data_IF_999762181194
#
_entry.id   IF_999762181194
#
_cell.length_a   1.000
_cell.length_b   1.000
_cell.length_c   1.000
_cell.angle_alpha   90.00
_cell.angle_beta   90.00
_cell.angle_gamma   90.00
#
_symmetry.space_group_name_H-M   'P 1'
#
loop_
_entity.id
_entity.type
_entity.pdbx_description
1 polymer ?
#
# COMPACT_ATOMS: atom_id res chain seq x y z
N UNK A 1 -48.09 -39.61 58.05
CA UNK A 1 -47.25 -39.91 59.19
C UNK A 1 -46.20 -40.48 58.80
N UNK A 2 -44.68 -39.75 58.99
CA UNK A 2 -43.68 -40.31 58.65
C UNK A 2 -43.16 -41.35 59.93
N UNK A 3 -42.14 -42.13 60.10
CA UNK A 3 -40.39 -41.84 59.38
C UNK A 3 -39.99 -43.08 58.27
N UNK A 4 -39.09 -43.23 57.70
CA UNK A 4 -37.37 -42.98 58.07
C UNK A 4 -37.31 -44.38 58.49
N UNK A 5 -35.64 -45.04 58.22
CA UNK A 5 -34.43 -44.13 57.36
C UNK A 5 -33.85 -45.91 56.97
N UNK A 6 -32.74 -45.68 56.69
CA UNK A 6 -31.33 -46.49 56.17
C UNK A 6 -31.54 -47.54 55.20
N UNK A 7 -30.37 -48.01 54.33
CA UNK A 7 -29.32 -47.59 54.28
C UNK A 7 -28.58 -47.84 52.60
N UNK A 8 -27.60 -47.15 51.96
CA UNK A 8 -26.50 -47.28 51.15
C UNK A 8 -27.47 -47.21 49.75
N UNK A 9 -26.85 -46.85 48.20
CA UNK A 9 -25.18 -46.23 47.66
C UNK A 9 -25.09 -45.74 46.98
N UNK A 10 -23.53 -45.22 46.58
CA UNK A 10 -23.28 -44.65 45.36
C UNK A 10 -23.73 -43.78 44.26
N UNK A 11 -23.75 -43.09 44.23
CA UNK A 11 -23.30 -41.90 42.73
C UNK A 11 -23.70 -41.05 42.59
N UNK A 12 -22.81 -39.97 42.14
CA UNK A 12 -23.04 -38.78 41.32
C UNK A 12 -23.51 -37.10 41.54
N UNK A 13 -22.68 -36.59 41.12
CA UNK A 13 -23.29 -35.10 40.47
C UNK A 13 -23.56 -34.09 41.51
N UNK A 14 -22.25 -32.90 41.92
CA UNK A 14 -22.85 -31.75 41.84
C UNK A 14 -23.55 -30.56 43.21
N UNK A 15 -22.82 -30.23 43.65
CA UNK A 15 -23.17 -28.88 44.09
C UNK A 15 -22.63 -27.40 44.46
N UNK A 16 -22.21 -26.79 44.04
CA UNK A 16 -22.27 -25.13 44.53
C UNK A 16 -21.00 -24.91 45.08
N UNK A 17 -20.66 -23.39 45.35
CA UNK A 17 -20.90 -22.38 44.73
C UNK A 17 -19.87 -21.79 44.12
N UNK A 18 -20.05 -20.14 43.29
CA UNK A 18 -19.14 -19.32 43.00
C UNK A 18 -18.78 -18.64 44.08
N UNK A 19 -17.52 -18.07 43.65
CA UNK A 19 -17.52 -16.52 43.65
C UNK A 19 -16.63 -15.95 42.69
N UNK A 20 -16.97 -14.36 42.46
CA UNK A 20 -16.03 -14.08 41.61
C UNK A 20 -14.33 -13.83 41.12
N UNK A 21 -13.96 -13.93 39.98
CA UNK A 21 -12.72 -13.68 39.69
C UNK A 21 -12.98 -12.65 38.54
N UNK A 22 -12.34 -11.36 38.17
CA UNK A 22 -12.42 -10.29 36.92
C UNK A 22 -11.79 -10.92 35.52
N UNK A 23 -12.04 -10.80 34.42
CA UNK A 23 -11.41 -11.34 33.41
C UNK A 23 -10.07 -9.95 33.51
N UNK A 24 -9.19 -10.92 33.67
CA UNK A 24 -8.27 -10.31 33.33
C UNK A 24 -7.10 -10.04 31.92
N UNK A 25 -6.94 -9.01 31.63
CA UNK A 25 -6.44 -8.65 30.32
C UNK A 25 -5.82 -9.54 29.76
N UNK A 26 -6.10 -10.43 28.70
CA UNK A 26 -5.71 -11.49 27.29
C UNK A 26 -4.08 -10.41 27.61
N UNK A 27 -2.94 -10.78 28.07
CA UNK A 27 -1.62 -10.40 27.32
C UNK A 27 -1.56 -10.31 25.71
N UNK A 28 -0.71 -9.69 25.37
CA UNK A 28 -0.55 -9.92 23.79
C UNK A 28 0.13 -11.42 23.09
N UNK A 29 -0.22 -11.55 21.58
CA UNK A 29 0.10 -13.02 21.23
C UNK A 29 1.66 -13.37 21.43
N UNK A 30 1.20 -14.64 21.92
CA UNK A 30 2.72 -15.32 22.04
C UNK A 30 3.32 -15.61 20.50
N UNK A 31 4.56 -16.29 20.66
CA UNK A 31 4.83 -17.06 19.37
C UNK A 31 3.76 -18.12 19.17
N UNK A 32 3.86 -18.26 17.67
CA UNK A 32 2.68 -19.13 17.05
C UNK A 32 3.32 -20.51 17.36
N UNK A 33 2.23 -21.30 17.58
CA UNK A 33 2.68 -22.85 17.97
C UNK A 33 2.78 -23.41 17.21
N UNK A 34 3.80 -24.12 17.55
CA UNK A 34 4.92 -25.15 16.26
C UNK A 34 3.93 -25.74 15.55
N UNK A 35 2.98 -26.37 16.06
CA UNK A 35 1.92 -27.48 15.71
C UNK A 35 1.25 -26.75 14.55
N UNK A 36 0.80 -25.62 15.10
CA UNK A 36 -0.25 -24.41 13.99
C UNK A 36 0.77 -24.46 12.70
N UNK A 37 1.61 -23.52 13.16
CA UNK A 37 2.83 -23.61 11.73
C UNK A 37 2.88 -24.43 11.07
N UNK A 38 3.16 -25.81 11.95
CA UNK A 38 3.35 -27.86 10.67
C UNK A 38 2.51 -27.20 10.12
N UNK A 39 1.03 -26.86 10.61
CA UNK A 39 -0.43 -27.24 9.79
C UNK A 39 -0.67 -26.37 8.74
N UNK A 40 -0.44 -24.98 9.21
CA UNK A 40 -0.26 -24.29 7.86
C UNK A 40 0.68 -23.99 6.46
N UNK A 41 1.71 -24.43 7.33
CA UNK A 41 2.91 -24.84 6.12
C UNK A 41 2.75 -25.96 5.04
N UNK A 42 1.40 -27.03 5.70
CA UNK A 42 1.36 -28.47 5.19
C UNK A 42 2.78 -29.42 5.35
N UNK A 43 3.92 -28.49 5.91
CA UNK A 43 5.19 -29.19 6.07
C UNK A 43 4.68 -30.95 6.70
N UNK A 44 4.32 -31.08 7.29
CA UNK A 44 3.87 -32.40 8.06
C UNK A 44 3.22 -33.62 7.14
N UNK A 45 2.85 -33.42 5.83
CA UNK A 45 2.79 -34.04 5.18
C UNK A 45 3.17 -34.16 4.01
N UNK A 46 3.90 -33.42 3.48
CA UNK A 46 5.41 -33.16 2.71
C UNK A 46 6.27 -34.19 3.29
N UNK A 47 6.95 -33.54 4.60
CA UNK A 47 7.88 -34.86 5.03
C UNK A 47 7.39 -36.37 5.20
N UNK A 48 5.94 -36.31 5.88
CA UNK A 48 5.26 -37.98 5.72
C UNK A 48 5.42 -38.83 4.76
N UNK A 49 4.82 -38.05 3.59
CA UNK A 49 5.52 -38.69 1.81
C UNK A 49 6.68 -38.58 1.53
N UNK A 50 7.58 -37.77 1.74
CA UNK A 50 9.37 -37.64 1.96
C UNK A 50 9.78 -38.72 2.34
N UNK A 51 9.41 -39.23 3.51
CA UNK A 51 9.69 -40.58 4.31
C UNK A 51 9.35 -41.25 4.13
N UNK A 52 8.07 -41.65 3.70
CA UNK A 52 7.24 -42.61 2.76
C UNK A 52 8.25 -42.91 1.76
N UNK A 53 8.95 -42.38 0.81
CA UNK A 53 9.49 -42.50 -0.52
C UNK A 53 10.96 -43.22 0.08
N UNK A 54 11.52 -42.65 0.58
CA UNK A 54 12.55 -42.43 1.40
C UNK A 54 12.86 -44.16 2.03
N UNK A 55 11.53 -44.49 2.66
CA UNK A 55 11.62 -46.06 3.20
C UNK A 55 11.12 -47.03 2.44
N UNK A 56 10.87 -46.53 1.23
CA UNK A 56 10.07 -47.57 0.14
C UNK A 56 10.97 -47.69 -1.05
N UNK A 57 12.66 -46.65 -1.44
CA UNK A 57 13.73 -46.62 -2.69
C UNK A 57 14.58 -47.45 -1.50
N UNK A 58 15.11 -46.85 -0.39
CA UNK A 58 15.89 -47.36 0.77
C UNK A 58 17.57 -46.89 -0.45
N UNK A 59 17.97 -45.80 -0.66
CA UNK A 59 18.87 -45.53 -1.15
C UNK A 59 20.48 -45.42 -0.82
N UNK A 60 21.27 -45.83 -1.12
CA UNK A 60 22.38 -45.60 -0.05
C UNK A 60 22.90 -44.34 0.36
N UNK A 61 22.42 -42.88 -1.00
CA UNK A 61 22.38 -41.88 0.14
C UNK A 61 21.27 -41.11 0.30
N UNK A 62 20.64 -41.34 1.28
CA UNK A 62 19.32 -41.04 1.84
C UNK A 62 18.86 -39.59 1.22
N UNK A 63 20.43 -38.58 1.80
CA UNK A 63 20.28 -36.94 1.77
C UNK A 63 20.37 -36.16 -0.17
N UNK A 64 20.71 -37.50 -0.54
CA UNK A 64 20.84 -36.69 -2.26
C UNK A 64 19.64 -37.23 -2.60
N UNK A 65 19.13 -38.38 -2.38
CA UNK A 65 17.79 -38.91 -3.35
C UNK A 65 16.77 -37.96 -2.74
N UNK A 66 16.57 -37.22 -1.15
CA UNK A 66 15.79 -36.64 -0.70
C UNK A 66 15.55 -35.19 -1.01
N UNK A 67 17.18 -34.52 -1.49
CA UNK A 67 16.80 -33.51 -2.42
C UNK A 67 16.55 -33.57 -3.80
N UNK A 68 16.93 -34.73 -4.22
CA UNK A 68 16.61 -34.86 -5.86
C UNK A 68 15.15 -35.19 -5.78
N UNK A 69 14.62 -35.69 -4.83
CA UNK A 69 13.19 -35.71 -4.67
C UNK A 69 12.12 -34.60 -4.32
N UNK A 70 12.65 -33.76 -3.69
CA UNK A 70 12.05 -32.64 -3.44
C UNK A 70 12.41 -31.77 -4.96
N UNK A 71 13.06 -31.69 -5.30
CA UNK A 71 13.61 -31.18 -6.66
C UNK A 71 12.44 -31.58 -8.24
N UNK A 72 12.16 -32.88 -7.91
CA UNK A 72 11.48 -33.87 -8.80
C UNK A 72 9.88 -33.28 -8.97
N UNK A 73 9.87 -33.21 -7.80
CA UNK A 73 8.48 -32.83 -6.54
C UNK A 73 8.09 -31.23 -6.55
N UNK A 74 9.06 -30.58 -7.22
CA UNK A 74 9.09 -28.98 -7.38
C UNK A 74 9.47 -28.74 -8.55
N UNK A 75 9.72 -29.50 -9.51
CA UNK A 75 9.87 -29.54 -10.93
C UNK A 75 9.04 -30.38 -12.53
N UNK A 76 8.38 -31.08 -11.33
CA UNK A 76 7.46 -31.80 -11.97
C UNK A 76 7.37 -32.68 -13.68
N UNK A 77 8.83 -33.48 -13.46
CA UNK A 77 8.87 -34.67 -14.21
C UNK A 77 8.75 -33.67 -15.79
N UNK A 78 9.52 -32.93 -16.26
CA UNK A 78 9.51 -32.29 -17.09
C UNK A 78 10.06 -32.87 -18.85
N UNK A 79 9.14 -33.76 -18.98
CA UNK A 79 9.56 -34.56 -20.54
C UNK A 79 8.48 -34.09 -21.51
N UNK A 80 8.41 -33.03 -21.30
CA UNK A 80 6.93 -32.37 -22.80
C UNK A 80 7.10 -31.21 -22.61
N UNK A 81 8.21 -31.27 -24.07
CA UNK A 81 8.49 -30.14 -24.67
C UNK A 81 7.34 -29.33 -25.49
N UNK A 82 6.80 -28.37 -25.06
CA UNK A 82 5.34 -27.78 -25.39
C UNK A 82 4.32 -26.66 -25.00
N UNK A 83 4.20 -26.04 -25.31
CA UNK A 83 3.52 -24.98 -24.58
C UNK A 83 2.35 -25.11 -23.15
N UNK A 84 1.81 -26.45 -22.78
CA UNK A 84 1.36 -27.00 -21.72
C UNK A 84 2.26 -27.22 -20.60
N UNK A 85 3.65 -27.24 -21.12
CA UNK A 85 4.28 -27.90 -19.80
C UNK A 85 5.19 -26.50 -19.72
N UNK A 86 5.15 -25.41 -20.03
CA UNK A 86 5.58 -23.69 -19.91
C UNK A 86 4.34 -23.41 -18.95
N UNK A 87 3.06 -23.64 -19.02
CA UNK A 87 1.84 -23.17 -18.15
C UNK A 87 1.92 -23.74 -17.32
N UNK A 88 2.51 -25.13 -17.27
CA UNK A 88 2.23 -26.22 -15.82
C UNK A 88 4.03 -25.49 -14.89
N UNK A 89 4.65 -25.34 -15.49
CA UNK A 89 5.96 -24.34 -14.98
C UNK A 89 5.72 -23.23 -14.24
N UNK A 90 4.68 -22.45 -15.07
CA UNK A 90 4.59 -21.04 -14.70
C UNK A 90 3.43 -21.23 -13.50
N UNK A 91 2.66 -22.08 -13.39
CA UNK A 91 1.46 -22.41 -12.40
C UNK A 91 1.99 -22.90 -11.05
N UNK A 92 3.42 -23.71 -11.27
CA UNK A 92 3.78 -24.21 -10.18
C UNK A 92 4.77 -23.31 -9.53
N UNK A 93 5.39 -22.12 -9.79
CA UNK A 93 6.48 -21.30 -9.47
C UNK A 93 5.12 -20.11 -8.91
N UNK A 94 3.85 -19.71 -9.31
CA UNK A 94 2.74 -19.24 -8.92
C UNK A 94 2.68 -19.79 -7.60
N UNK A 95 2.24 -20.79 -7.50
CA UNK A 95 1.94 -22.05 -5.99
C UNK A 95 2.95 -21.98 -5.54
N UNK A 96 4.00 -21.75 -5.50
CA UNK A 96 5.06 -22.32 -4.67
C UNK A 96 5.56 -20.35 -4.09
N UNK A 97 5.42 -19.59 -4.96
CA UNK A 97 5.73 -17.95 -4.17
C UNK A 97 4.49 -17.54 -3.34
N UNK A 98 3.20 -18.48 -3.60
CA UNK A 98 2.24 -18.17 -2.36
C UNK A 98 2.42 -18.60 -1.45
N UNK A 99 3.04 -20.59 -1.51
CA UNK A 99 3.28 -20.72 -0.50
C UNK A 99 4.54 -20.07 0.54
N UNK A 100 5.61 -19.52 -0.26
CA UNK A 100 6.54 -19.32 0.89
C UNK A 100 5.56 -17.40 1.37
N UNK A 101 5.14 -17.02 0.66
CA UNK A 101 4.36 -15.60 1.24
C UNK A 101 3.59 -15.73 2.45
N UNK A 102 3.19 -17.23 2.75
CA UNK A 102 2.26 -17.17 3.44
C UNK A 102 2.48 -18.13 4.85
N UNK A 103 4.17 -18.65 4.78
CA UNK A 103 4.56 -19.63 5.81
C UNK A 103 4.72 -18.25 7.58
N UNK A 104 4.94 -16.83 6.84
CA UNK A 104 5.03 -16.27 8.26
C UNK A 104 3.36 -14.99 8.38
N UNK A 105 3.49 -14.62 9.05
CA UNK A 105 2.53 -13.50 9.37
C UNK A 105 3.12 -12.11 8.82
N UNK A 106 2.51 -11.40 7.90
CA UNK A 106 3.31 -10.10 7.66
C UNK A 106 4.13 -9.47 8.94
N UNK A 107 3.50 -9.05 9.52
CA UNK A 107 4.09 -8.52 10.90
C UNK A 107 5.22 -8.76 11.42
N UNK A 108 5.66 -10.06 11.10
CA UNK A 108 6.97 -10.62 11.40
C UNK A 108 8.43 -10.13 10.28
N UNK A 109 8.61 -8.91 10.49
CA UNK A 109 9.13 -8.51 9.40
C UNK A 109 10.19 -8.98 8.79
N UNK A 110 10.93 -10.05 9.84
CA UNK A 110 12.30 -10.16 9.61
C UNK A 110 12.12 -11.57 8.40
N UNK A 111 11.27 -12.96 9.18
CA UNK A 111 10.79 -13.81 8.73
C UNK A 111 10.04 -13.42 7.44
N UNK A 112 8.79 -12.60 6.99
CA UNK A 112 8.24 -12.40 5.84
C UNK A 112 9.39 -11.68 4.79
N UNK A 113 9.96 -10.57 5.29
CA UNK A 113 10.55 -9.75 4.33
C UNK A 113 11.78 -11.72 3.62
N UNK A 114 12.23 -12.23 4.26
CA UNK A 114 13.10 -13.81 3.96
C UNK A 114 11.81 -14.39 2.80
N UNK A 115 10.45 -14.62 3.22
CA UNK A 115 9.64 -14.96 2.10
C UNK A 115 9.67 -14.35 1.18
N UNK A 116 9.22 -13.03 1.20
CA UNK A 116 9.11 -12.65 0.32
C UNK A 116 10.33 -12.45 -0.74
N UNK A 117 11.78 -12.48 -0.17
CA UNK A 117 12.79 -12.83 -1.46
C UNK A 117 13.17 -13.62 -2.14
N UNK A 118 12.41 -14.91 -1.31
CA UNK A 118 12.06 -16.21 -1.57
C UNK A 118 10.97 -16.48 -3.18
N UNK A 119 9.85 -15.81 -2.75
CA UNK A 119 8.63 -15.88 -3.38
C UNK A 119 9.41 -15.07 -5.14
N UNK A 120 9.72 -13.90 -4.77
CA UNK A 120 10.23 -12.61 -6.02
C UNK A 120 11.54 -13.74 -6.69
N UNK A 121 12.46 -14.28 -5.99
CA UNK A 121 12.97 -14.89 -7.12
C UNK A 121 12.08 -16.45 -7.87
N UNK A 122 11.95 -16.97 -7.04
CA UNK A 122 10.91 -17.76 -7.52
C UNK A 122 10.03 -17.68 -9.09
N UNK A 123 9.56 -16.49 -9.05
CA UNK A 123 8.93 -15.79 -9.99
C UNK A 123 9.84 -14.90 -11.08
N UNK A 124 11.07 -14.96 -10.77
CA UNK A 124 11.94 -14.47 -11.69
C UNK A 124 12.93 -15.34 -12.26
N UNK A 125 12.92 -16.81 -12.05
CA UNK A 125 13.64 -17.79 -12.60
C UNK A 125 13.13 -18.16 -14.53
N UNK A 126 14.23 -17.05 -14.88
CA UNK A 126 14.37 -17.52 -16.50
C UNK A 126 14.89 -18.87 -16.67
N UNK A 127 14.25 -19.70 -17.90
CA UNK A 127 14.64 -20.69 -18.24
C UNK A 127 16.16 -20.66 -18.65
N UNK A 128 16.98 -22.23 -17.44
CA UNK A 128 18.16 -22.32 -17.36
C UNK A 128 19.60 -21.73 -17.63
N UNK A 129 19.57 -20.44 -18.42
CA UNK A 129 20.72 -19.88 -18.84
C UNK A 129 20.25 -18.48 -18.41
N UNK A 130 19.19 -17.57 -18.35
CA UNK A 130 19.05 -16.44 -18.00
C UNK A 130 18.36 -16.19 -16.44
N UNK A 131 19.04 -15.05 -15.95
CA UNK A 131 17.79 -14.44 -15.22
C UNK A 131 16.68 -13.54 -15.56
N UNK A 132 15.73 -14.38 -15.51
CA UNK A 132 14.48 -13.23 -16.13
C UNK A 132 13.69 -12.29 -14.98
N UNK A 133 13.88 -11.46 -14.84
CA UNK A 133 13.40 -10.21 -13.93
C UNK A 133 12.23 -10.53 -13.55
N UNK A 134 11.56 -10.37 -12.59
CA UNK A 134 9.94 -10.70 -12.38
C UNK A 134 9.52 -9.34 -13.49
N UNK A 135 8.20 -9.88 -14.07
CA UNK A 135 7.56 -9.42 -14.99
C UNK A 135 5.96 -8.71 -14.59
N UNK A 136 5.50 -7.79 -14.62
CA UNK A 136 4.25 -6.85 -14.44
C UNK A 136 3.00 -8.06 -14.67
N UNK A 137 3.41 -9.19 -15.73
CA UNK A 137 2.21 -9.87 -15.88
C UNK A 137 2.26 -11.11 -14.48
N UNK A 138 3.49 -11.84 -14.40
CA UNK A 138 3.81 -12.77 -13.30
C UNK A 138 2.90 -12.17 -11.79
N UNK A 139 3.94 -11.11 -11.76
CA UNK A 139 3.79 -10.16 -10.06
C UNK A 139 2.12 -10.09 -10.37
N UNK A 140 1.37 -9.15 -11.36
CA UNK A 140 -0.35 -9.06 -11.39
C UNK A 140 -0.56 -10.80 -10.78
N UNK A 141 -0.64 -11.46 -11.61
CA UNK A 141 -0.98 -12.91 -11.69
C UNK A 141 -1.05 -13.23 -9.62
N UNK A 142 0.49 -13.01 -8.82
CA UNK A 142 0.51 -13.24 -7.50
C UNK A 142 -0.74 -12.31 -6.76
N UNK A 143 -0.59 -11.11 -7.29
CA UNK A 143 -1.30 -10.16 -6.53
C UNK A 143 -2.83 -10.59 -6.33
N UNK A 144 -3.14 -11.11 -7.51
CA UNK A 144 -4.74 -11.83 -7.77
C UNK A 144 -4.99 -12.76 -7.46
N UNK A 145 -4.10 -13.73 -7.04
CA UNK A 145 -4.30 -15.11 -6.13
C UNK A 145 -4.46 -14.63 -4.92
N UNK A 146 -3.65 -13.88 -4.24
CA UNK A 146 -3.55 -13.11 -3.14
C UNK A 146 -5.28 -12.87 -2.56
N UNK A 147 -5.47 -11.61 -3.38
CA UNK A 147 -7.07 -10.77 -3.85
C UNK A 147 -7.88 -12.16 -3.40
N UNK A 148 -7.88 -13.08 -4.26
CA UNK A 148 -8.71 -14.38 -4.46
C UNK A 148 -8.94 -15.29 -3.10
N UNK A 149 -7.72 -15.93 -2.82
CA UNK A 149 -7.51 -16.96 -2.09
C UNK A 149 -7.88 -16.21 -0.42
N UNK A 150 -7.52 -14.71 -0.47
CA UNK A 150 -8.28 -14.12 0.52
C UNK A 150 -9.78 -13.46 0.74
N UNK A 151 -10.55 -13.71 -0.27
CA UNK A 151 -11.77 -13.50 -0.40
C UNK A 151 -12.21 -12.22 -0.79
N UNK A 152 -11.40 -11.11 -1.00
CA UNK A 152 -11.67 -10.20 -1.28
C UNK A 152 -12.72 -9.78 -2.19
N UNK A 153 -14.02 -8.66 -1.56
CA UNK A 153 -14.81 -8.63 -2.63
C UNK A 153 -14.06 -7.67 -4.19
N UNK A 154 -15.04 -8.63 -5.28
CA UNK A 154 -14.52 -8.92 -6.76
C UNK A 154 -14.51 -6.97 -6.98
N UNK A 155 -14.84 -6.03 -6.64
CA UNK A 155 -15.04 -4.32 -7.27
C UNK A 155 -13.56 -3.92 -6.26
N UNK A 156 -13.38 -4.73 -5.19
CA UNK A 156 -12.34 -3.75 -3.92
C UNK A 156 -11.00 -4.74 -4.48
N UNK A 157 -10.98 -6.28 -5.02
CA UNK A 157 -9.52 -6.25 -5.38
C UNK A 157 -9.78 -6.04 -7.19
N UNK A 158 -10.41 -4.87 -7.75
CA UNK A 158 -10.25 -5.02 -9.35
C UNK A 158 -9.61 -3.30 -8.74
N UNK A 159 -10.48 -2.76 -8.03
CA UNK A 159 -9.82 -1.19 -7.57
C UNK A 159 -8.73 -1.26 -6.64
N UNK A 160 -8.07 -2.40 -6.53
CA UNK A 160 -7.17 -2.31 -5.65
C UNK A 160 -5.37 -2.78 -6.78
N UNK A 161 -6.24 -3.61 -7.35
CA UNK A 161 -5.14 -4.23 -8.52
C UNK A 161 -5.21 -3.35 -9.72
N UNK A 162 -5.98 -2.47 -9.74
CA UNK A 162 -5.62 -1.43 -10.59
C UNK A 162 -5.03 0.01 -10.39
N UNK A 163 -4.50 0.06 -8.86
CA UNK A 163 -3.74 0.94 -8.48
C UNK A 163 -2.04 0.57 -8.94
N UNK A 164 -1.95 -1.21 -8.32
CA UNK A 164 -0.81 -1.66 -7.81
C UNK A 164 -0.17 -2.62 -8.76
N UNK A 165 -0.91 -2.75 -10.01
CA UNK A 165 -0.55 -3.46 -10.88
C UNK A 165 0.28 -2.97 -12.05
N UNK A 166 1.41 -3.41 -12.69
CA UNK A 166 2.70 -3.21 -13.69
C UNK A 166 1.99 -3.93 -15.25
N UNK A 167 2.49 -3.46 -16.10
CA UNK A 167 2.29 -3.67 -17.43
C UNK A 167 2.78 -5.31 -17.56
N UNK A 168 1.94 -6.02 -18.73
CA UNK A 168 3.03 -7.07 -18.60
C UNK A 168 4.09 -7.93 -19.00
N UNK A 169 4.75 -6.81 -19.56
CA UNK A 169 5.94 -6.59 -20.24
C UNK A 169 6.47 -5.92 -19.21
N UNK A 170 6.65 -5.13 -18.24
CA UNK A 170 7.27 -4.49 -17.31
C UNK A 170 8.06 -5.23 -15.98
N UNK A 171 9.68 -4.58 -16.02
CA UNK A 171 10.29 -5.24 -15.13
C UNK A 171 10.00 -4.68 -13.62
N UNK A 172 9.45 -5.58 -12.70
CA UNK A 172 8.94 -5.24 -11.56
C UNK A 172 10.17 -5.35 -10.67
N UNK A 173 10.78 -3.90 -9.88
CA UNK A 173 11.65 -4.24 -9.08
C UNK A 173 11.13 -5.01 -7.69
N UNK A 174 12.01 -5.14 -6.66
CA UNK A 174 11.71 -5.92 -5.33
C UNK A 174 10.96 -5.90 -4.54
N UNK A 175 11.36 -3.68 -4.58
CA UNK A 175 10.72 -2.89 -3.37
C UNK A 175 8.90 -3.41 -4.08
N UNK A 176 8.39 -2.64 -5.47
CA UNK A 176 7.40 -2.78 -5.93
C UNK A 176 6.79 -4.52 -6.26
N UNK A 177 7.50 -5.40 -6.17
CA UNK A 177 6.69 -6.31 -5.42
C UNK A 177 6.25 -6.47 -3.66
N UNK A 178 7.23 -6.00 -3.05
CA UNK A 178 7.20 -6.31 -1.66
C UNK A 178 5.80 -5.51 -1.34
N UNK A 179 5.97 -4.35 -1.51
CA UNK A 179 5.18 -3.64 -1.10
C UNK A 179 3.80 -3.64 -1.94
N UNK A 180 3.33 -3.96 -3.20
CA UNK A 180 2.40 -4.63 -3.69
C UNK A 180 1.89 -6.20 -2.65
N UNK A 181 2.59 -7.00 -2.65
CA UNK A 181 2.35 -7.90 -1.59
C UNK A 181 2.03 -7.31 -0.36
N UNK A 182 2.65 -6.52 0.03
CA UNK A 182 1.96 -6.73 1.66
C UNK A 182 0.63 -5.32 1.41
N UNK A 183 0.58 -4.63 0.68
CA UNK A 183 -0.36 -3.74 0.50
C UNK A 183 -2.20 -4.89 0.55
N UNK A 184 -1.87 -5.89 0.06
CA UNK A 184 -3.28 -7.18 -0.06
C UNK A 184 -3.00 -7.64 1.25
N UNK A 185 -2.07 -7.86 1.88
CA UNK A 185 -1.40 -9.05 2.94
C UNK A 185 -2.40 -8.10 4.13
N UNK A 186 -2.07 -7.04 3.99
CA UNK A 186 -2.76 -5.65 5.50
C UNK A 186 -4.29 -5.72 5.03
N UNK A 187 -4.93 -5.28 3.92
CA UNK A 187 -6.18 -5.27 2.98
C UNK A 187 -6.95 -6.59 3.46
N UNK A 188 -6.41 -7.49 3.69
CA UNK A 188 -6.87 -8.86 4.08
C UNK A 188 -7.01 -8.93 5.73
N UNK A 189 -6.40 -8.30 6.08
CA UNK A 189 -6.19 -8.62 7.78
C UNK A 189 -7.41 -7.67 8.22
N UNK A 190 -7.33 -6.50 7.39
CA UNK A 190 -8.04 -5.26 7.99
C UNK A 190 -9.68 -5.96 7.34
N UNK A 191 -10.26 -6.82 6.34
CA UNK A 191 -11.52 -7.18 5.80
C UNK A 191 -11.48 -8.60 7.15
N UNK A 192 -10.66 -9.10 7.52
CA UNK A 192 -10.88 -10.42 8.74
C UNK A 192 -11.45 -9.34 10.00
N UNK A 193 -10.73 -8.39 10.41
CA UNK A 193 -11.67 -7.59 11.43
C UNK A 193 -12.48 -6.89 11.62
N UNK A 194 -13.13 -6.14 9.86
CA UNK A 194 -14.29 -6.01 9.44
C UNK A 194 -15.12 -7.09 9.59
N UNK A 195 -15.11 -8.00 9.36
CA UNK A 195 -15.96 -9.23 8.94
C UNK A 195 -16.32 -9.85 10.72
N UNK A 196 -15.32 -9.02 11.51
CA UNK A 196 -15.14 -10.27 12.80
C UNK A 196 -15.96 -8.86 14.33
N UNK A 197 -15.89 -7.62 13.40
CA UNK A 197 -17.09 -6.49 13.59
C UNK A 197 -18.22 -7.06 12.79
N UNK A 198 -18.51 -7.07 11.92
CA UNK A 198 -20.01 -7.31 11.62
C UNK A 198 -20.50 -8.65 12.57
N UNK A 199 -19.68 -9.70 12.64
CA UNK A 199 -20.01 -10.52 13.56
C UNK A 199 -20.54 -10.44 15.11
N UNK A 200 -20.20 -9.23 14.97
CA UNK A 200 -20.68 -8.86 16.61
C UNK A 200 -22.24 -7.92 16.45
N UNK A 201 -22.51 -7.40 15.79
CA UNK A 201 -23.15 -6.96 15.10
C UNK A 201 -24.80 -7.83 14.77
N UNK A 202 -24.50 -8.77 13.77
CA UNK A 202 -25.40 -9.78 13.63
C UNK A 202 -24.57 -11.53 13.33
N UNK A 203 -24.75 -12.65 13.92
CA UNK A 203 -24.23 -13.67 13.55
C UNK A 203 -25.27 -14.66 12.96
N UNK A 204 -26.29 -14.01 12.52
CA UNK A 204 -27.35 -14.84 11.68
C UNK A 204 -27.98 -13.99 10.64
N UNK A 205 -28.19 -13.58 9.34
CA UNK A 205 -28.34 -12.60 8.96
C UNK A 205 -28.04 -11.80 8.45
N UNK A 206 -28.91 -10.16 8.03
CA UNK A 206 -27.99 -9.16 7.74
C UNK A 206 -28.15 -8.01 9.34
N UNK A 207 -27.54 -7.23 9.37
CA UNK A 207 -27.77 -6.23 10.53
C UNK A 207 -28.61 -5.01 10.26
N UNK A 208 -28.83 -4.44 10.96
CA UNK A 208 -29.63 -3.02 11.40
C UNK A 208 -28.73 -2.34 10.05
N UNK A 209 -29.18 -1.47 9.38
CA UNK A 209 -28.56 -0.62 8.77
C UNK A 209 -27.70 0.85 9.38
N UNK A 210 -28.91 1.36 10.53
CA UNK A 210 -27.84 2.15 11.41
C UNK A 210 -26.96 1.89 12.19
N UNK A 211 -26.87 0.39 13.04
CA UNK A 211 -25.85 0.14 13.46
C UNK A 211 -24.82 -0.13 12.42
N UNK A 212 -25.04 -1.23 11.45
CA UNK A 212 -23.72 -1.14 10.73
C UNK A 212 -23.29 -0.08 9.92
N UNK A 213 -24.02 1.47 9.69
CA UNK A 213 -23.57 2.49 9.42
C UNK A 213 -22.86 3.44 10.54
N UNK A 214 -23.02 3.11 12.00
CA UNK A 214 -22.36 3.96 12.64
C UNK A 214 -21.07 3.06 13.06
N UNK A 215 -20.62 1.67 12.88
CA UNK A 215 -19.39 0.86 12.85
C UNK A 215 -18.20 1.37 11.43
N UNK A 216 -19.67 1.37 10.36
CA UNK A 216 -18.10 2.27 9.32
C UNK A 216 -18.05 3.43 9.42
N UNK A 217 -18.95 4.60 9.86
CA UNK A 217 -18.17 5.27 10.19
C UNK A 217 -17.78 6.38 10.97
N UNK A 218 -17.48 5.01 12.49
CA UNK A 218 -16.93 5.02 13.56
C UNK A 218 -15.39 4.60 12.88
N UNK A 219 -15.32 3.39 12.22
CA UNK A 219 -14.17 3.04 11.26
C UNK A 219 -13.27 4.33 10.38
N UNK A 220 -14.38 4.51 9.63
CA UNK A 220 -13.92 6.00 9.17
C UNK A 220 -13.26 7.53 9.70
N UNK A 221 -13.84 7.76 10.73
CA UNK A 221 -13.37 8.67 11.84
C UNK A 221 -12.01 8.38 12.37
N UNK A 222 -12.01 6.80 12.97
CA UNK A 222 -10.53 6.29 13.54
C UNK A 222 -9.74 5.88 12.32
N UNK A 223 -9.85 5.40 11.15
CA UNK A 223 -8.76 5.94 10.35
C UNK A 223 -8.39 7.08 9.96
N UNK A 224 -8.95 8.15 10.39
CA UNK A 224 -8.87 9.20 9.59
C UNK A 224 -7.67 9.80 10.99
N UNK A 225 -8.80 9.40 12.32
CA UNK A 225 -7.83 9.86 13.44
C UNK A 225 -6.40 8.87 13.69
N UNK A 226 -6.23 7.64 12.97
CA UNK A 226 -4.89 6.71 12.91
C UNK A 226 -4.09 7.42 11.72
N UNK A 227 -3.79 8.72 11.57
CA UNK A 227 -2.76 8.69 10.65
C UNK A 227 -1.29 8.11 11.76
N UNK A 228 -0.99 7.70 10.84
CA UNK A 228 -0.02 5.81 10.98
C UNK A 228 0.74 6.43 12.59
N UNK A 229 0.79 6.85 13.30
CA UNK A 229 2.32 7.87 13.14
C UNK A 229 2.07 8.40 14.94
N UNK A 230 1.23 9.20 15.24
CA UNK A 230 1.61 9.15 16.97
C UNK A 230 1.20 8.37 17.81
N UNK A 231 2.14 7.86 18.50
CA UNK A 231 1.47 6.78 19.06
C UNK A 231 0.00 6.99 19.82
N UNK A 232 -0.07 8.37 20.63
CA UNK A 232 -1.62 8.74 21.03
C UNK A 232 -2.53 8.74 19.87
N UNK A 233 -2.57 8.52 18.97
CA UNK A 233 -3.54 8.50 17.48
C UNK A 233 -3.90 7.15 17.58
N UNK A 234 -3.08 5.91 17.82
CA UNK A 234 -3.25 4.75 17.73
C UNK A 234 -4.66 4.56 19.09
N UNK A 235 -4.21 5.40 19.76
CA UNK A 235 -4.89 5.24 21.09
C UNK A 235 -5.85 5.65 21.38
N UNK A 236 -6.11 7.14 20.83
CA UNK A 236 -7.17 7.72 20.24
C UNK A 236 -8.16 6.63 19.32
N UNK A 237 -7.69 6.42 18.10
CA UNK A 237 -8.36 5.47 17.21
C UNK A 237 -8.84 3.66 17.89
N UNK A 238 -7.79 3.84 19.04
CA UNK A 238 -8.25 2.50 19.75
C UNK A 238 -9.06 2.82 20.96
N UNK A 239 -9.49 3.55 21.43
CA UNK A 239 -10.90 4.29 22.41
C UNK A 239 -12.05 4.29 21.57
N UNK A 240 -12.10 5.52 20.14
CA UNK A 240 -13.09 5.00 19.33
C UNK A 240 -13.32 3.35 18.83
N UNK A 241 -12.88 2.76 18.77
CA UNK A 241 -12.94 1.28 17.97
C UNK A 241 -12.78 0.58 19.32
N UNK A 242 -12.73 0.76 20.75
CA UNK A 242 -12.73 0.42 21.96
C UNK A 242 -14.18 -0.11 21.99
N UNK A 243 -14.54 -1.11 22.52
CA UNK A 243 -16.04 -1.88 23.70
C UNK A 243 -17.11 -0.44 23.52
N UNK A 244 -16.39 0.48 24.43
CA UNK A 244 -17.33 1.60 25.33
C UNK A 244 -17.74 2.46 24.08
N UNK A 245 -16.47 2.80 23.31
CA UNK A 245 -16.79 3.67 21.72
C UNK A 245 -17.48 3.44 20.91
N UNK A 246 -17.21 2.29 20.48
CA UNK A 246 -18.78 1.59 19.67
C UNK A 246 -19.99 1.60 20.00
N UNK A 247 -20.25 0.95 21.23
CA UNK A 247 -21.55 1.01 22.07
C UNK A 247 -21.56 2.06 22.41
N UNK A 248 -21.02 3.40 22.43
CA UNK A 248 -21.78 4.77 22.40
C UNK A 248 -22.45 4.73 20.95
N UNK A 249 -21.54 4.72 20.09
CA UNK A 249 -21.92 5.16 18.63
C UNK A 249 -22.82 4.26 18.08
N UNK A 250 -23.15 2.79 17.88
CA UNK A 250 -24.63 2.62 18.38
C UNK A 250 -25.52 2.74 19.34
N UNK A 251 -25.37 3.14 20.07
CA UNK A 251 -26.54 3.62 21.41
C UNK A 251 -27.39 5.03 20.39
N UNK A 252 -26.34 5.62 20.15
CA UNK A 252 -26.78 6.89 19.45
C UNK A 252 -27.74 6.81 18.10
N UNK A 253 -27.55 5.68 16.95
CA UNK A 253 -27.98 5.35 16.33
C UNK A 253 -28.88 4.36 16.46
N UNK A 254 -29.16 3.68 17.52
CA UNK A 254 -30.62 2.85 18.06
C UNK A 254 -31.70 3.82 18.19
N UNK A 255 -31.40 4.93 18.95
CA UNK A 255 -32.17 6.15 18.86
C UNK A 255 -32.54 6.93 17.75
N UNK A 256 -31.85 6.52 16.77
CA UNK A 256 -32.67 7.43 15.46
C UNK A 256 -33.90 6.89 14.54
N UNK A 257 -34.54 7.66 14.51
CA UNK A 257 -35.86 7.43 13.63
C UNK A 257 -36.59 5.93 12.89
N UNK A 258 -37.31 5.36 13.31
CA UNK A 258 -36.93 3.82 12.95
C UNK A 258 -37.26 4.06 11.38
N UNK A 259 -36.25 2.76 10.69
CA UNK A 259 -36.06 1.82 9.55
C UNK A 259 -35.83 0.79 9.32
N UNK A 260 -36.92 -0.17 8.87
CA UNK A 260 -36.35 -1.52 8.44
C UNK A 260 -35.36 -2.01 7.26
N UNK A 261 -34.39 -0.95 7.27
CA UNK A 261 -33.95 -1.09 6.17
C UNK A 261 -32.35 -1.81 7.11
N UNK A 262 -31.66 -3.20 6.22
CA UNK A 262 -30.83 -3.82 6.69
C UNK A 262 -29.52 -4.38 5.46
N UNK A 263 -28.30 -3.88 6.60
CA UNK A 263 -26.64 -4.45 5.49
C UNK A 263 -26.29 -5.91 5.52
N UNK A 264 -26.28 -6.30 4.37
CA UNK A 264 -25.94 -7.68 4.41
C UNK A 264 -24.10 -7.52 4.41
N UNK A 265 -23.99 -8.39 5.17
CA UNK A 265 -22.51 -8.84 5.28
C UNK A 265 -21.56 -8.49 3.79
N UNK A 266 -21.87 -8.46 2.84
CA UNK A 266 -20.58 -8.74 1.47
C UNK A 266 -21.34 -7.22 1.60
N UNK A 267 -22.18 -6.11 1.59
CA UNK A 267 -22.34 -4.80 1.32
C UNK A 267 -21.46 -3.84 2.63
N UNK A 268 -21.48 -4.62 3.62
CA UNK A 268 -20.75 -3.99 4.81
C UNK A 268 -19.33 -4.32 4.36
N UNK A 269 -18.64 -5.53 3.72
CA UNK A 269 -17.48 -5.70 3.81
C UNK A 269 -16.51 -4.84 2.89
N UNK A 270 -17.89 -4.76 1.81
CA UNK A 270 -17.28 -3.88 0.41
C UNK A 270 -16.88 -2.16 1.09
N UNK A 271 -17.93 -1.36 1.65
CA UNK A 271 -17.88 -0.25 2.36
C UNK A 271 -16.85 -0.33 3.52
N UNK A 272 -16.41 -1.29 3.91
CA UNK A 272 -15.33 -0.94 5.30
C UNK A 272 -13.82 -1.34 4.34
N UNK A 273 -13.67 -2.09 3.37
CA UNK A 273 -12.42 -2.16 2.68
C UNK A 273 -12.42 -1.05 1.50
N UNK A 274 -13.48 -0.17 1.18
CA UNK A 274 -12.90 1.09 0.58
C UNK A 274 -12.31 1.95 0.93
N UNK A 275 -12.47 2.02 2.81
CA UNK A 275 -12.21 3.42 3.40
C UNK A 275 -10.39 3.27 3.53
N UNK A 276 -9.99 2.27 3.73
CA UNK A 276 -8.67 1.50 3.58
C UNK A 276 -7.82 2.15 2.05
N UNK A 277 -8.44 2.48 1.39
CA UNK A 277 -7.67 3.22 -0.26
C UNK A 277 -7.18 4.45 -0.40
N UNK A 278 -7.76 5.48 0.93
CA UNK A 278 -7.47 6.73 1.06
C UNK A 278 -6.33 7.68 1.32
N UNK A 279 -5.33 8.46 1.07
CA UNK A 279 -4.58 9.63 1.48
C UNK A 279 -4.46 10.61 0.89
N UNK A 280 -4.88 10.50 -0.18
CA UNK A 280 -4.46 11.35 -1.63
C UNK A 280 -5.26 10.84 -3.03
N UNK A 281 -6.43 11.28 -4.01
CA UNK A 281 -6.66 10.94 -4.76
C UNK A 281 -6.71 11.11 -5.84
N UNK A 282 -5.90 10.64 -7.13
CA UNK A 282 -6.29 10.63 -8.76
C UNK A 282 -6.80 9.53 -9.09
N UNK A 283 -8.01 10.44 -9.36
CA UNK A 283 -9.03 9.45 -10.21
C UNK A 283 -8.87 9.37 -12.15
N UNK A 284 -8.33 8.19 -12.54
CA UNK A 284 -8.25 8.23 -13.83
C UNK A 284 -9.74 7.37 -14.66
N UNK A 285 -10.43 8.66 -15.86
CA UNK A 285 -11.36 7.68 -16.22
C UNK A 285 -11.40 6.52 -16.96
N UNK A 286 -12.17 6.03 -17.96
CA UNK A 286 -11.89 4.37 -18.33
C UNK A 286 -11.46 4.49 -19.70
N UNK A 287 -11.18 5.41 -20.25
CA UNK A 287 -10.79 6.13 -21.63
C UNK A 287 -9.65 6.99 -21.04
N UNK A 288 -8.77 7.08 -20.71
CA UNK A 288 -7.41 7.56 -20.19
C UNK A 288 -6.58 7.16 -21.09
N UNK A 289 -5.51 7.50 -21.70
CA UNK A 289 -5.37 9.13 -21.22
C UNK A 289 -5.93 10.51 -22.14
N UNK A 290 -7.33 9.92 -23.15
CA UNK A 290 -8.05 11.16 -24.13
C UNK A 290 -8.96 11.62 -22.94
N UNK A 291 -9.60 11.49 -21.94
CA UNK A 291 -9.99 12.09 -20.80
C UNK A 291 -9.57 12.63 -19.38
N UNK A 292 -9.10 13.61 -19.22
CA UNK A 292 -8.01 14.28 -17.94
C UNK A 292 -8.70 13.02 -16.65
N UNK A 293 -7.50 12.81 -16.06
CA UNK A 293 -7.70 12.27 -14.31
C UNK A 293 -8.43 13.29 -13.49
N UNK A 294 -9.49 13.20 -12.68
CA UNK A 294 -9.14 14.03 -11.80
C UNK A 294 -8.12 14.06 -10.17
N UNK A 295 -7.99 15.04 -9.97
CA UNK A 295 -6.97 15.05 -8.65
C UNK A 295 -7.41 15.78 -7.39
N UNK A 296 -7.49 14.90 -6.18
CA UNK A 296 -8.24 15.18 -4.93
C UNK A 296 -7.36 15.35 -3.48
N UNK A 297 -6.28 16.27 -3.48
CA UNK A 297 -6.38 16.45 -1.77
C UNK A 297 -6.74 16.03 -0.57
N UNK A 298 -6.98 15.06 0.26
CA UNK A 298 -7.65 15.05 1.21
C UNK A 298 -7.30 15.94 2.41
N UNK A 299 -5.93 16.25 3.06
CA UNK A 299 -6.02 17.22 3.82
C UNK A 299 -6.42 18.70 3.27
N UNK A 300 -7.34 19.26 4.50
CA UNK A 300 -8.16 20.46 3.49
C UNK A 300 -7.20 21.77 3.43
N UNK A 301 -6.48 22.29 2.06
CA UNK A 301 -6.02 23.48 1.89
C UNK A 301 -6.01 24.34 1.98
N UNK A 302 -5.91 25.41 2.39
CA UNK A 302 -6.80 27.05 2.10
C UNK A 302 -6.10 27.46 0.71
N UNK A 303 -6.33 27.58 -0.41
CA UNK A 303 -5.49 28.04 -1.71
C UNK A 303 -6.71 28.98 -2.62
N UNK A 304 -6.50 29.56 -3.33
CA UNK A 304 -6.83 30.36 -4.23
C UNK A 304 -7.65 29.41 -5.33
N UNK A 305 -6.66 27.97 -5.77
CA UNK A 305 -7.38 27.24 -6.88
C UNK A 305 -7.17 25.91 -6.16
N UNK A 306 -7.85 25.55 -5.04
CA UNK A 306 -8.03 24.10 -4.84
C UNK A 306 -9.90 24.64 -4.00
N UNK A 307 -10.60 23.65 -4.14
CA UNK A 307 -12.06 24.21 -4.06
C UNK A 307 -12.16 23.35 -2.46
N UNK A 308 -13.21 23.82 -1.71
CA UNK A 308 -13.17 23.20 -0.23
C UNK A 308 -13.21 21.86 0.36
N UNK A 309 -14.12 20.97 -0.67
CA UNK A 309 -13.66 19.20 -0.82
C UNK A 309 -12.33 18.65 -1.39
N UNK A 310 -11.16 19.75 -1.51
CA UNK A 310 -10.44 19.04 -1.68
C UNK A 310 -9.57 19.03 -3.32
N UNK A 311 -10.62 19.15 -4.67
CA UNK A 311 -10.26 19.14 -5.75
C UNK A 311 -9.54 20.09 -5.97
N UNK A 312 -8.43 19.89 -7.15
CA UNK A 312 -7.92 21.22 -7.89
C UNK A 312 -8.28 21.54 -8.90
N UNK A 313 -8.26 22.83 -8.75
CA UNK A 313 -8.88 23.58 -10.30
C UNK A 313 -7.54 23.71 -10.69
N UNK A 314 -7.06 23.28 -12.26
CA UNK A 314 -6.63 23.84 -12.79
C UNK A 314 -6.30 23.13 -14.66
N UNK A 315 -5.96 23.75 -15.43
CA UNK A 315 -6.61 24.23 -17.04
C UNK A 315 -6.05 22.33 -17.54
N UNK A 316 -4.95 22.05 -16.91
CA UNK A 316 -4.55 20.81 -17.44
C UNK A 316 -5.42 19.37 -17.06
N UNK A 317 -5.66 19.58 -16.32
CA UNK A 317 -7.14 18.80 -16.02
C UNK A 317 -8.26 19.18 -15.83
N UNK A 318 -8.55 19.73 -17.46
CA UNK A 318 -10.00 20.06 -18.45
C UNK A 318 -9.78 19.80 -19.42
N UNK A 319 -10.72 18.80 -20.65
CA UNK A 319 -10.50 18.60 -22.00
C UNK A 319 -10.08 20.29 -22.28
N UNK A 320 -9.32 19.82 -23.65
CA UNK A 320 -9.61 20.85 -24.23
C UNK A 320 -10.71 21.65 -25.09
N UNK A 321 -11.08 22.89 -25.25
CA UNK A 321 -11.65 23.75 -25.75
C UNK A 321 -11.81 24.11 -27.02
N UNK A 322 -12.46 24.05 -27.99
CA UNK A 322 -12.45 24.59 -29.33
C UNK A 322 -13.18 26.30 -29.58
N UNK A 323 -12.22 27.09 -28.76
CA UNK A 323 -12.79 28.06 -28.53
C UNK A 323 -10.83 28.87 -28.62
N UNK A 324 -11.06 29.51 -30.28
CA UNK A 324 -9.99 30.46 -30.84
C UNK A 324 -9.75 31.70 -30.11
N UNK A 325 -10.77 32.29 -29.32
CA UNK A 325 -11.05 33.53 -28.39
C UNK A 325 -10.40 33.03 -27.32
N UNK A 326 -10.06 31.69 -26.47
CA UNK A 326 -9.78 31.56 -25.20
C UNK A 326 -8.29 31.70 -24.71
N UNK A 327 -7.42 32.08 -26.08
CA UNK A 327 -6.05 32.29 -25.89
C UNK A 327 -5.12 31.15 -25.13
N UNK A 328 -5.54 29.96 -24.37
CA UNK A 328 -4.71 29.12 -23.76
C UNK A 328 -4.03 28.15 -24.67
N UNK A 329 -3.32 27.14 -24.48
CA UNK A 329 -2.12 26.32 -25.49
C UNK A 329 -2.88 25.46 -25.47
N UNK A 330 -2.47 24.21 -26.11
CA UNK A 330 -2.97 23.18 -25.99
C UNK A 330 -2.36 22.17 -25.12
N UNK A 331 -1.01 22.42 -25.02
CA UNK A 331 -0.12 22.14 -23.76
C UNK A 331 -0.38 22.53 -22.41
N UNK A 332 -1.25 23.59 -22.29
CA UNK A 332 -2.19 24.16 -21.26
C UNK A 332 -3.66 23.73 -20.49
N UNK A 333 -3.96 22.12 -21.57
CA UNK A 333 -5.07 21.70 -21.60
C UNK A 333 -5.07 20.30 -21.08
N UNK A 334 -5.56 19.56 -20.51
CA UNK A 334 -5.42 18.19 -21.35
C UNK A 334 -5.40 17.84 -22.53
N UNK A 335 -4.65 16.41 -23.09
CA UNK A 335 -4.49 15.84 -24.18
C UNK A 335 -3.55 14.60 -23.95
N UNK A 336 -4.24 13.58 -25.01
CA UNK A 336 -3.38 12.44 -24.70
C UNK A 336 -1.65 12.13 -24.68
N UNK A 337 -1.11 13.47 -24.99
CA UNK A 337 0.23 13.22 -24.26
C UNK A 337 0.49 13.83 -22.95
N UNK A 338 -0.47 14.26 -22.34
CA UNK A 338 -0.10 14.54 -20.82
C UNK A 338 -0.10 13.16 -19.80
N UNK A 339 0.92 13.22 -19.19
CA UNK A 339 1.17 12.36 -17.97
C UNK A 339 1.27 12.58 -16.85
N UNK A 340 1.16 11.98 -15.45
CA UNK A 340 0.61 12.24 -14.44
C UNK A 340 2.37 12.51 -14.11
N UNK A 341 3.33 12.67 -14.37
CA UNK A 341 4.62 13.70 -13.95
C UNK A 341 4.52 15.12 -14.50
N UNK A 342 3.77 15.62 -15.69
CA UNK A 342 3.50 16.79 -16.04
C UNK A 342 2.14 17.36 -15.47
N UNK A 343 0.76 16.30 -14.57
CA UNK A 343 0.23 16.81 -13.59
C UNK A 343 0.88 17.48 -12.38
N UNK A 344 1.62 16.65 -11.99
CA UNK A 344 2.23 16.72 -10.47
C UNK A 344 3.33 18.04 -10.69
N UNK A 345 4.03 18.41 -11.70
CA UNK A 345 4.78 19.41 -12.26
C UNK A 345 3.83 20.30 -12.07
N UNK A 346 2.50 20.62 -12.90
CA UNK A 346 1.79 21.96 -13.18
C UNK A 346 0.94 22.35 -11.88
N UNK A 347 0.73 21.01 -10.47
CA UNK A 347 0.13 21.35 -9.13
C UNK A 347 1.29 21.83 -8.62
N UNK A 348 2.64 21.89 -8.59
CA UNK A 348 3.87 22.38 -7.78
C UNK A 348 3.94 24.11 -8.28
N UNK A 349 3.80 24.12 -9.95
CA UNK A 349 3.44 25.62 -10.15
C UNK A 349 2.34 26.29 -9.58
N UNK A 350 1.01 25.73 -9.43
CA UNK A 350 0.02 26.16 -9.06
C UNK A 350 -0.20 26.78 -7.47
N UNK A 351 0.81 26.15 -6.87
CA UNK A 351 1.30 26.06 -5.29
C UNK A 351 2.07 27.47 -5.22
N UNK A 352 3.04 27.38 -6.09
CA UNK A 352 4.03 28.14 -6.19
C UNK A 352 3.54 29.79 -6.37
N UNK A 353 3.03 29.82 -7.68
CA UNK A 353 1.58 30.77 -8.86
C UNK A 353 0.68 30.71 -8.42
N UNK A 354 -0.50 31.33 -7.52
CA UNK A 354 -1.77 30.59 -7.71
C UNK A 354 -2.65 31.77 -8.81
N UNK A 355 -3.66 30.87 -9.52
CA UNK A 355 -4.35 32.01 -10.63
C UNK A 355 -5.28 32.78 -9.88
N UNK A 356 -5.41 33.60 -9.42
CA UNK A 356 -6.19 35.14 -8.97
C UNK A 356 -7.05 35.37 -9.96
N UNK A 357 -7.23 34.85 -11.11
CA UNK A 357 -7.87 35.53 -12.29
C UNK A 357 -9.15 34.47 -12.47
N UNK A 358 -9.13 32.92 -12.18
CA UNK A 358 -10.12 32.03 -12.06
C UNK A 358 -9.78 31.14 -11.12
N UNK A 359 -10.49 31.73 -9.93
CA UNK A 359 -9.97 30.90 -8.42
C UNK A 359 -11.30 30.21 -7.82
N UNK A 360 -10.59 29.25 -7.65
CA UNK A 360 -11.67 28.06 -7.28
C UNK A 360 -12.23 28.21 -5.88
N UNK A 361 -11.64 29.04 -4.78
CA UNK A 361 -11.99 29.82 -3.36
C UNK A 361 -11.44 31.13 -3.64
N UNK A 362 -12.15 31.70 -3.62
CA UNK A 362 -12.70 33.60 -3.64
C UNK A 362 -11.53 34.22 -3.20
N UNK A 363 -11.97 33.44 -1.69
CA UNK A 363 -12.01 33.95 -0.43
C UNK A 363 -10.67 34.08 0.14
N UNK A 364 -9.98 33.07 -0.45
CA UNK A 364 -8.53 32.77 -0.38
C UNK A 364 -7.42 33.49 -1.53
N UNK A 365 -8.01 33.53 -2.65
CA UNK A 365 -7.56 34.65 -3.45
C UNK A 365 -7.89 35.70 -3.24
N UNK A 366 -8.63 37.06 -2.64
CA UNK A 366 -8.86 37.99 -2.22
C UNK A 366 -7.81 37.85 -0.88
N UNK A 367 -7.68 37.50 0.24
CA UNK A 367 -6.33 37.19 0.72
C UNK A 367 -5.45 37.25 0.93
N UNK A 368 -4.82 36.16 -0.62
CA UNK A 368 -3.63 36.13 -1.42
C UNK A 368 -3.25 37.44 -2.28
N UNK A 369 -4.24 37.84 -2.55
CA UNK A 369 -4.26 39.54 -3.60
C UNK A 369 -3.59 40.60 -2.26
N UNK A 370 -4.17 41.03 -1.67
CA UNK A 370 -4.07 41.20 -0.31
C UNK A 370 -2.55 41.25 0.23
N UNK A 371 -2.56 40.13 0.53
CA UNK A 371 -0.79 39.65 1.14
C UNK A 371 0.10 40.31 -0.02
N UNK A 372 0.16 40.43 -1.00
CA UNK A 372 0.84 40.37 -2.76
C UNK A 372 0.86 41.89 -2.51
N UNK A 373 -0.24 42.82 -2.70
CA UNK A 373 -0.11 43.88 -2.84
C UNK A 373 0.32 44.84 -2.05
N UNK A 374 -0.24 44.36 -0.59
CA UNK A 374 0.55 44.86 0.81
C UNK A 374 1.96 44.75 0.86
N UNK A 375 2.56 44.29 0.18
CA UNK A 375 3.96 43.36 0.17
C UNK A 375 4.55 42.75 1.29
N UNK A 376 3.37 41.74 1.62
CA UNK A 376 3.43 41.02 3.01
C UNK A 376 3.47 41.61 4.32
N UNK A 377 2.78 43.31 4.39
CA UNK A 377 2.66 44.06 5.60
C UNK A 377 0.84 43.27 6.15
N UNK A 378 0.25 43.11 5.45
CA UNK A 378 -0.99 41.80 5.37
C UNK A 378 -0.51 40.21 5.90
N UNK A 379 -0.87 40.06 6.67
CA UNK A 379 -0.30 38.28 7.37
C UNK A 379 -1.54 37.28 7.29
N UNK A 380 -3.18 38.06 7.05
CA UNK A 380 -3.91 36.80 7.21
C UNK A 380 -3.85 35.93 6.40
N UNK A 381 -3.69 35.80 5.40
CA UNK A 381 -3.09 34.50 4.40
C UNK A 381 -1.93 33.59 4.61
N UNK A 382 -0.61 33.92 5.18
CA UNK A 382 0.52 33.76 5.51
C UNK A 382 0.18 32.71 6.87
N UNK A 383 -0.69 33.46 8.08
CA UNK A 383 -0.90 32.73 9.11
C UNK A 383 -1.58 31.92 8.92
N UNK A 384 -2.89 32.18 8.07
CA UNK A 384 -3.60 30.45 7.75
C UNK A 384 -2.95 29.63 7.56
N UNK A 385 -1.74 29.41 6.27
CA UNK A 385 -0.99 28.41 5.76
C UNK A 385 0.30 28.42 6.92
N UNK A 386 0.68 29.38 7.60
CA UNK A 386 1.74 28.81 8.96
C UNK A 386 0.79 27.83 9.73
N UNK A 387 -0.48 27.75 9.96
CA UNK A 387 -1.04 27.29 10.82
C UNK A 387 -1.31 25.75 10.39
N UNK A 388 -1.36 25.98 8.97
CA UNK A 388 -1.82 24.41 8.30
C UNK A 388 -0.50 23.44 8.14
N UNK A 389 0.35 24.55 7.79
CA UNK A 389 1.69 23.86 8.24
C UNK A 389 2.44 22.95 9.73
N UNK A 390 1.84 24.01 10.04
CA UNK A 390 2.02 23.36 11.95
C UNK A 390 1.40 21.98 12.11
N UNK A 391 0.01 22.41 11.98
CA UNK A 391 -0.98 21.14 11.72
C UNK A 391 -0.08 19.75 11.03
N UNK A 392 0.04 20.01 9.93
CA UNK A 392 1.01 18.87 8.84
C UNK A 392 2.15 18.69 9.57
N UNK A 393 2.67 19.60 10.80
CA UNK A 393 3.72 19.35 11.54
C UNK A 393 3.85 18.07 12.67
N UNK A 394 2.34 18.00 13.10
CA UNK A 394 2.33 16.85 13.34
C UNK A 394 1.85 15.70 12.49
N UNK A 395 1.00 15.40 11.49
CA UNK A 395 1.41 14.74 10.36
C UNK A 395 2.29 14.54 9.77
N UNK A 396 3.46 14.59 10.13
CA UNK A 396 4.84 14.48 9.65
C UNK A 396 5.92 13.72 9.97
N UNK A 397 6.19 14.39 11.86
CA UNK A 397 6.76 13.83 12.59
C UNK A 397 6.54 12.60 13.41
N UNK A 398 5.55 12.19 12.84
CA UNK A 398 4.89 11.03 13.48
C UNK A 398 4.64 9.60 13.23
N UNK A 399 5.08 9.04 12.25
CA UNK A 399 4.91 9.02 10.65
C UNK A 399 6.84 8.88 10.36
N UNK A 400 7.41 10.03 10.98
CA UNK A 400 8.52 9.77 10.94
C UNK A 400 9.34 10.60 9.37
N UNK A 401 8.32 10.95 8.30
CA UNK A 401 8.92 11.25 7.44
C UNK A 401 9.78 12.81 8.12
N UNK A 402 10.65 12.75 8.15
CA UNK A 402 11.90 13.87 8.48
C UNK A 402 11.67 15.01 6.74
N UNK A 403 10.22 15.95 7.36
CA UNK A 403 10.37 17.01 6.19
C UNK A 403 11.65 17.52 6.37
N UNK A 404 11.82 17.33 4.39
CA UNK A 404 13.42 18.11 4.13
C UNK A 404 13.34 19.64 4.48
N UNK A 405 14.27 20.39 5.40
CA UNK A 405 14.58 21.36 5.75
C UNK A 405 15.31 22.04 4.80
N UNK A 406 16.28 21.54 4.08
CA UNK A 406 17.39 22.05 3.22
C UNK A 406 17.41 21.78 2.12
N UNK A 407 17.66 22.69 0.62
CA UNK A 407 17.47 22.28 -1.01
C UNK A 407 18.03 20.92 -1.15
N UNK A 408 19.53 20.81 -0.18
CA UNK A 408 20.15 19.08 -0.18
C UNK A 408 19.16 18.14 0.35
N UNK A 409 18.45 18.51 1.37
CA UNK A 409 17.16 16.94 1.88
C UNK A 409 16.24 17.01 1.28
N UNK A 410 15.99 17.96 0.22
CA UNK A 410 14.56 18.15 -0.88
C UNK A 410 15.16 17.49 -1.92
N UNK A 411 16.57 17.85 -2.39
CA UNK A 411 16.83 17.24 -3.80
C UNK A 411 17.57 15.76 -3.66
N UNK A 412 17.55 15.09 -2.71
CA UNK A 412 18.83 14.09 -2.46
C UNK A 412 18.08 12.90 -3.75
N UNK A 413 19.27 13.19 -4.58
CA UNK A 413 19.30 12.07 -5.37
C UNK A 413 19.19 10.75 -5.02
N UNK A 414 18.55 9.78 -5.73
CA UNK A 414 18.44 8.36 -4.68
C UNK A 414 20.39 7.73 -5.25
N UNK A 415 20.90 7.70 -4.11
CA UNK A 415 22.09 7.38 -4.51
C UNK A 415 21.81 5.48 -4.22
N UNK A 416 22.23 5.27 -5.63
CA UNK A 416 22.51 3.66 -5.73
C UNK A 416 22.94 3.19 -4.60
N UNK A 417 22.83 1.91 -3.89
CA UNK A 417 23.77 0.87 -3.44
C UNK A 417 25.08 1.42 -4.00
N UNK A 418 26.36 1.34 -3.12
CA UNK A 418 27.55 1.40 -3.26
C UNK A 418 28.25 0.17 -3.87
N UNK A 419 28.45 -0.12 -5.14
CA UNK A 419 28.99 -1.33 -6.02
C UNK A 419 29.81 -2.31 -4.41
N UNK A 420 29.79 -3.62 -4.49
CA UNK A 420 30.15 -4.60 -3.83
C UNK A 420 31.74 -4.69 -4.56
N UNK A 421 32.71 -5.22 -3.02
CA UNK A 421 34.44 -4.84 -3.86
C UNK A 421 34.73 -6.24 -4.34
N UNK A 422 33.75 -6.57 -5.60
CA UNK A 422 33.64 -7.69 -6.49
C UNK A 422 32.91 -7.82 -7.57
N UNK A 423 33.15 -6.75 -8.69
CA UNK A 423 32.83 -7.02 -10.05
C UNK A 423 33.69 -5.55 -10.80
N UNK A 424 34.69 -5.97 -11.38
CA UNK A 424 35.00 -5.33 -12.39
C UNK A 424 34.49 -5.25 -13.94
N UNK A 425 33.67 -4.28 -13.98
CA UNK A 425 32.67 -4.34 -15.15
C UNK A 425 32.69 -3.34 -15.51
N UNK A 426 33.50 -2.56 -16.73
CA UNK A 426 32.83 -1.23 -17.29
C UNK A 426 32.10 -0.95 -17.73
N UNK A 427 31.65 0.51 -17.26
CA UNK A 427 30.37 0.98 -17.79
C UNK A 427 31.32 2.82 -18.43
N UNK A 428 31.22 2.77 -19.41
CA UNK A 428 32.03 4.23 -19.67
C UNK A 428 30.96 4.96 -19.82
N UNK A 429 31.14 6.44 -19.29
CA UNK A 429 29.87 7.36 -18.90
C UNK A 429 30.14 8.48 -19.84
N UNK A 430 28.79 8.69 -20.57
CA UNK A 430 29.19 9.74 -21.77
C UNK A 430 27.99 10.39 -21.36
N UNK A 431 28.17 11.40 -20.79
CA UNK A 431 27.28 12.28 -20.53
C UNK A 431 28.23 13.35 -19.30
N UNK A 432 29.41 13.86 -20.32
CA UNK A 432 29.96 14.97 -20.20
C UNK A 432 29.27 16.60 -20.63
N UNK A 433 28.76 17.42 -19.61
CA UNK A 433 27.73 18.62 -20.03
C UNK A 433 28.15 19.84 -19.07
N UNK A 434 29.20 20.67 -19.67
CA UNK A 434 29.79 21.87 -19.38
C UNK A 434 29.50 22.35 -17.71
N UNK A 435 30.71 22.58 -16.75
CA UNK A 435 30.52 23.51 -15.95
C UNK A 435 31.65 24.69 -16.29
N UNK A 436 31.17 25.40 -16.70
CA UNK A 436 32.30 26.85 -17.18
C UNK A 436 32.50 27.24 -16.07
N UNK A 437 33.68 27.50 -15.40
CA UNK A 437 33.65 29.18 -14.75
C UNK A 437 34.99 29.59 -14.89
N UNK A 438 34.65 31.07 -15.05
CA UNK A 438 34.83 32.08 -15.17
C UNK A 438 35.98 32.29 -14.23
N UNK A 439 37.73 32.43 -14.56
CA UNK A 439 38.24 33.72 -13.69
C UNK A 439 39.80 33.27 -14.48
N UNK A 440 40.52 34.90 -13.82
CA UNK A 440 41.62 35.20 -14.86
C UNK A 440 43.08 34.88 -14.34
N UNK A 441 43.72 35.62 -15.30
CA UNK A 441 44.97 35.75 -15.29
C UNK A 441 46.66 34.90 -15.42
N UNK A 442 47.45 35.19 -15.80
CA UNK A 442 48.77 35.45 -16.26
C UNK A 442 49.57 34.06 -15.78
N UNK A 443 50.60 33.44 -16.49
CA UNK A 443 51.81 34.30 -17.29
C UNK A 443 52.70 33.74 -18.31
N UNK A 444 53.10 34.68 -18.65
CA UNK A 444 54.94 34.18 -19.40
C UNK A 444 55.05 32.77 -19.46
N UNK A 445 55.66 32.25 -20.49
CA UNK A 445 56.15 32.53 -21.71
C UNK A 445 55.96 32.42 -22.63
N UNK A 446 56.64 32.60 -24.06
CA UNK A 446 57.84 33.30 -24.07
C UNK A 446 58.64 32.95 -25.31
N UNK A 447 58.38 32.83 -26.45
CA UNK A 447 59.57 32.30 -27.68
C UNK A 447 59.25 32.40 -29.08
N UNK A 448 59.91 32.94 -29.83
CA UNK A 448 59.50 33.50 -31.11
C UNK A 448 59.97 32.24 -32.01
N UNK A 449 59.28 32.05 -33.65
CA UNK A 449 60.17 31.64 -34.98
C UNK A 449 59.47 32.50 -36.05
N UNK A 450 60.21 32.52 -36.49
CA UNK A 450 59.64 32.94 -37.98
C UNK A 450 59.08 32.09 -39.06
N UNK A 451 57.91 32.40 -39.98
CA UNK A 451 57.79 33.61 -40.81
C UNK A 451 58.81 33.56 -41.87
N UNK A 452 58.45 33.09 -43.01
CA UNK A 452 58.62 32.90 -44.78
C UNK A 452 57.51 32.95 -45.10
N UNK A 453 57.30 33.94 -46.56
CA UNK A 453 56.32 34.04 -47.69
C UNK A 453 56.86 33.15 -48.61
N UNK A 454 56.01 32.58 -48.99
CA UNK A 454 56.12 32.89 -51.00
C UNK A 454 55.03 31.77 -51.45
N UNK A 455 54.36 32.27 -52.64
CA UNK A 455 53.40 31.31 -54.01
C UNK A 455 52.79 30.70 -53.53
#
# INVERSE_FOLDING_TARGET
>A
MAPERLHADITMAEKRRAMAGSPVCRAAPGPVNETEFLAQSGAKDMLREAVLKLLEARPEEPTAFLADYFEKLWTGSGTAAGEKGVHLLAQQRLNRALWYLKLSHHSQRTAFNNNLNMAYECLSTGGRKKKTGLTGKNYSEVLSSICQEGELPEEISCELLRKIKCRDHEAVPFDIFRYGVLTCFVLLEFRSKADSLFSVLNKQGPADQRLGKAVLDTLEEALVTSDLFIPASYLEAGTKLGPDGLALAMDKAYLGNNSDATISRNQFLKDACALFLYKARLKFPVDYPYSPPAFRFLTKMWHPNIYENGDVCISILHPPVDDPQSGELPSERWNPTQNVRTILLSVISLLNEPNTFSPANVDASVMYRKWKDSKGRDKEYTDIIRKQVVSTKADAEHDGVKVPTTLAEYCVKTKAPAPDEGSDLFYDDYYDDDEMEEDEDSCYEGQDDSGNEES
#
